data_IF_181602939271
#
_entry.id   IF_181602939271
#
_cell.length_a   1.000
_cell.length_b   1.000
_cell.length_c   1.000
_cell.angle_alpha   90.00
_cell.angle_beta   90.00
_cell.angle_gamma   90.00
#
_symmetry.space_group_name_H-M   'P 1'
#
loop_
_entity.id
_entity.type
_entity.pdbx_description
1 polymer ?
#
# COMPACT_ATOMS: atom_id res chain seq x y z
N UNK A 1 -38.80 -22.75 28.73
CA UNK A 1 -37.77 -21.96 29.10
C UNK A 1 -36.59 -22.90 28.04
N UNK A 2 -36.62 -22.62 26.82
CA UNK A 2 -35.75 -23.32 26.22
C UNK A 2 -34.22 -22.16 25.86
N UNK A 3 -33.40 -22.69 26.78
CA UNK A 3 -32.24 -21.77 27.05
C UNK A 3 -30.74 -22.09 27.21
N UNK A 4 -30.42 -23.30 26.62
CA UNK A 4 -29.50 -24.26 26.39
C UNK A 4 -29.01 -25.07 25.08
N UNK A 5 -29.35 -24.74 23.65
CA UNK A 5 -29.33 -25.73 23.18
C UNK A 5 -28.63 -24.63 21.79
N UNK A 6 -27.81 -23.77 22.13
CA UNK A 6 -27.35 -22.97 21.10
C UNK A 6 -25.57 -23.55 20.68
N UNK A 7 -24.83 -23.77 22.13
CA UNK A 7 -23.77 -24.15 22.13
C UNK A 7 -22.67 -24.16 20.72
N UNK A 8 -22.98 -25.08 19.81
CA UNK A 8 -22.24 -25.50 18.86
C UNK A 8 -22.54 -24.58 17.25
N UNK A 9 -23.54 -23.73 17.35
CA UNK A 9 -23.88 -22.60 16.40
C UNK A 9 -22.64 -21.56 16.95
N UNK A 10 -22.67 -21.52 18.26
CA UNK A 10 -22.29 -20.10 18.67
C UNK A 10 -20.47 -20.12 18.88
N UNK A 11 -19.94 -21.09 18.95
CA UNK A 11 -18.72 -21.49 18.57
C UNK A 11 -17.99 -21.42 17.18
N UNK A 12 -18.49 -21.92 16.60
CA UNK A 12 -18.36 -21.76 14.90
C UNK A 12 -18.52 -20.62 14.73
N UNK A 13 -19.60 -19.56 14.76
CA UNK A 13 -20.00 -18.35 14.45
C UNK A 13 -18.33 -17.13 14.76
N UNK A 14 -18.11 -17.69 16.05
CA UNK A 14 -17.15 -16.68 16.76
C UNK A 14 -15.82 -17.05 15.95
N UNK A 15 -15.39 -18.26 15.42
CA UNK A 15 -14.03 -18.57 14.85
C UNK A 15 -14.08 -17.80 13.65
N UNK A 16 -15.37 -18.18 12.58
CA UNK A 16 -15.79 -17.12 11.33
C UNK A 16 -15.41 -15.57 11.59
N UNK A 17 -16.04 -14.86 12.69
CA UNK A 17 -15.85 -13.33 13.24
C UNK A 17 -14.17 -13.22 12.88
N UNK A 18 -13.66 -14.17 13.88
CA UNK A 18 -12.13 -13.50 13.96
C UNK A 18 -11.70 -13.83 12.50
N UNK A 19 -11.63 -14.66 11.61
CA UNK A 19 -11.50 -15.05 10.31
C UNK A 19 -11.81 -13.68 9.70
N UNK A 20 -12.98 -13.07 9.68
CA UNK A 20 -13.76 -11.80 8.68
C UNK A 20 -12.85 -10.87 9.86
N UNK A 21 -12.52 -10.38 10.76
CA UNK A 21 -12.14 -9.38 11.12
C UNK A 21 -10.38 -9.23 10.98
N UNK A 22 -9.75 -10.52 10.78
CA UNK A 22 -8.48 -10.12 10.45
C UNK A 22 -8.08 -9.86 8.57
N UNK A 23 -9.50 -10.58 7.91
CA UNK A 23 -9.61 -9.62 6.58
C UNK A 23 -9.84 -8.90 6.36
N UNK A 24 -10.51 -8.26 7.08
CA UNK A 24 -10.71 -6.83 7.02
C UNK A 24 -9.84 -6.10 7.70
N UNK A 25 -9.04 -6.41 8.25
CA UNK A 25 -7.52 -5.75 8.81
C UNK A 25 -6.62 -5.74 8.11
N UNK A 26 -6.33 -6.85 7.16
CA UNK A 26 -5.61 -6.87 6.09
C UNK A 26 -5.72 -5.73 4.95
N UNK A 27 -7.14 -5.42 4.69
CA UNK A 27 -7.47 -4.28 3.71
C UNK A 27 -7.69 -2.43 3.81
N UNK A 28 -8.11 -3.22 5.23
CA UNK A 28 -8.21 -1.54 6.19
C UNK A 28 -7.05 -1.31 6.63
N UNK A 29 -5.53 -1.91 6.61
CA UNK A 29 -4.80 -1.18 7.01
C UNK A 29 -3.97 -1.26 5.44
N UNK A 30 -3.62 0.51 5.25
CA UNK A 30 -3.34 1.01 3.82
C UNK A 30 -1.78 0.50 4.66
N UNK A 31 -1.76 -0.83 4.12
CA UNK A 31 -0.06 -1.28 3.95
C UNK A 31 0.22 -0.03 2.68
N UNK A 32 0.88 0.69 3.19
CA UNK A 32 2.14 1.59 2.10
C UNK A 32 2.81 0.63 1.87
N UNK A 33 2.66 -0.28 0.75
CA UNK A 33 3.39 -1.74 0.19
C UNK A 33 4.88 -0.92 0.24
N UNK A 34 6.00 -1.35 0.45
CA UNK A 34 7.44 -0.87 0.72
C UNK A 34 8.19 -1.28 -0.64
N UNK A 35 7.22 -1.56 -1.15
CA UNK A 35 7.60 -2.18 -2.89
C UNK A 35 6.82 -1.91 -3.40
N UNK A 36 5.98 -0.90 -3.65
CA UNK A 36 4.85 -0.91 -5.02
C UNK A 36 5.56 0.53 -5.92
N UNK A 37 6.62 0.56 -4.87
CA UNK A 37 7.87 1.96 -5.94
C UNK A 37 8.32 1.40 -7.26
N UNK A 38 8.01 -0.27 -7.31
CA UNK A 38 8.08 -0.87 -8.50
C UNK A 38 7.34 -1.13 -9.55
N UNK A 39 6.42 -0.67 -9.58
CA UNK A 39 5.51 -0.07 -10.59
C UNK A 39 5.73 1.54 -11.60
N UNK A 40 6.58 0.90 -11.94
CA UNK A 40 7.23 2.03 -13.05
C UNK A 40 7.59 3.38 -12.75
N UNK A 41 8.87 3.21 -12.09
CA UNK A 41 9.44 4.71 -11.91
C UNK A 41 9.78 5.14 -13.21
N UNK A 42 9.10 6.07 -13.28
CA UNK A 42 8.58 7.13 -14.55
C UNK A 42 10.04 7.89 -14.66
N UNK A 43 10.49 7.88 -15.81
CA UNK A 43 12.08 9.47 -16.48
C UNK A 43 11.63 10.28 -14.90
N UNK A 44 10.52 10.71 -14.42
CA UNK A 44 10.31 11.80 -14.00
C UNK A 44 10.93 11.47 -12.11
N UNK A 45 10.58 10.21 -12.09
CA UNK A 45 10.96 9.56 -10.18
C UNK A 45 12.41 9.14 -10.49
N UNK A 46 12.98 8.62 -11.44
CA UNK A 46 14.73 8.39 -11.40
C UNK A 46 15.15 9.65 -11.61
N UNK A 47 14.62 10.91 -12.41
CA UNK A 47 15.38 12.22 -12.45
C UNK A 47 15.23 13.41 -10.93
N UNK A 48 14.29 12.80 -10.01
CA UNK A 48 14.09 13.40 -8.78
C UNK A 48 14.94 12.39 -8.24
N UNK A 49 14.90 11.43 -8.13
CA UNK A 49 15.98 10.58 -7.08
C UNK A 49 17.22 10.84 -7.34
N UNK A 50 17.70 10.83 -8.51
CA UNK A 50 19.21 11.95 -8.69
C UNK A 50 19.41 12.75 -8.24
N UNK A 51 18.77 14.08 -8.52
CA UNK A 51 18.15 15.20 -7.82
C UNK A 51 18.57 15.51 -5.81
N UNK A 52 17.72 14.50 -5.35
CA UNK A 52 17.94 13.96 -4.15
C UNK A 52 18.96 13.75 -3.85
N UNK A 53 19.68 12.88 -4.72
CA UNK A 53 20.88 12.12 -3.95
C UNK A 53 21.89 13.42 -4.27
N UNK A 54 22.09 14.33 -4.74
CA UNK A 54 22.82 15.64 -5.48
C UNK A 54 24.03 15.36 -6.58
N UNK A 55 23.33 14.25 -7.47
CA UNK A 55 24.01 13.55 -8.22
C UNK A 55 24.14 14.89 -9.94
N UNK A 56 23.11 15.50 -10.04
CA UNK A 56 22.38 16.53 -10.72
C UNK A 56 22.23 17.91 -9.84
N UNK A 57 22.53 19.05 -10.83
CA UNK A 57 22.45 20.74 -10.63
C UNK A 57 20.66 20.66 -10.43
N UNK A 58 20.34 21.91 -10.36
CA UNK A 58 18.92 22.02 -10.62
C UNK A 58 18.82 22.65 -11.76
N UNK A 59 19.64 23.32 -12.60
CA UNK A 59 19.81 23.96 -13.90
C UNK A 59 19.72 22.01 -14.68
N UNK A 60 20.45 21.09 -14.77
CA UNK A 60 20.16 20.14 -15.28
C UNK A 60 18.77 19.31 -15.23
N UNK A 61 18.55 19.05 -13.97
CA UNK A 61 17.21 18.40 -13.76
C UNK A 61 16.29 19.89 -13.80
N UNK A 62 16.26 20.71 -14.22
CA UNK A 62 14.86 21.83 -15.26
C UNK A 62 15.26 21.41 -16.85
N UNK A 63 16.00 21.41 -17.31
CA UNK A 63 16.10 20.91 -18.83
C UNK A 63 15.75 19.88 -19.00
N UNK A 64 15.98 18.68 -18.37
CA UNK A 64 15.87 17.22 -18.46
C UNK A 64 13.88 17.43 -18.14
N UNK A 65 13.85 17.83 -16.85
CA UNK A 65 12.14 18.04 -16.76
C UNK A 65 11.11 18.52 -18.06
N UNK A 66 11.93 19.54 -18.89
CA UNK A 66 11.29 20.12 -20.03
C UNK A 66 11.23 19.57 -21.08
N UNK A 67 12.62 18.70 -21.47
CA UNK A 67 12.38 17.58 -22.15
C UNK A 67 11.66 16.68 -22.32
N UNK A 68 11.33 16.27 -20.93
CA UNK A 68 10.29 14.71 -20.55
C UNK A 68 8.64 15.26 -20.75
N UNK A 69 8.54 16.63 -20.65
CA UNK A 69 7.44 17.40 -20.31
C UNK A 69 6.87 17.42 -21.96
N UNK A 70 7.83 17.48 -23.09
CA UNK A 70 7.51 17.86 -24.42
C UNK A 70 6.94 16.04 -24.97
#
# INVERSE_FOLDING_TARGET
>A
MHWLEGNYWGMHIIWWAIWVIILIWIFATPWDIPGQKTKNETPFDILKKRYARGEISKEEYNSIREDLER
#
